data_IF_419582894893
#
_entry.id   IF_419582894893
#
_cell.length_a   1.000
_cell.length_b   1.000
_cell.length_c   1.000
_cell.angle_alpha   90.00
_cell.angle_beta   90.00
_cell.angle_gamma   90.00
#
_symmetry.space_group_name_H-M   'P 1'
#
loop_
_entity.id
_entity.type
_entity.pdbx_description
1 polymer ?
#
# COMPACT_ATOMS: atom_id res chain seq x y z
N UNK A 1 11.65 21.74 4.84
CA UNK A 1 12.23 20.38 5.50
C UNK A 1 11.29 20.22 6.81
N UNK A 2 9.59 20.69 6.86
CA UNK A 2 8.82 20.78 7.69
C UNK A 2 7.78 19.63 7.83
N UNK A 3 7.93 19.05 6.54
CA UNK A 3 6.43 18.26 5.79
C UNK A 3 7.08 16.45 6.16
N UNK A 4 8.06 16.03 6.82
CA UNK A 4 8.12 14.68 6.67
C UNK A 4 8.24 14.52 8.10
N UNK A 5 8.40 15.34 9.62
CA UNK A 5 8.06 14.70 10.90
C UNK A 5 6.40 14.65 11.06
N UNK A 6 5.59 15.62 9.90
CA UNK A 6 4.27 15.40 9.73
C UNK A 6 3.61 14.48 9.89
N UNK A 7 4.53 13.76 8.08
CA UNK A 7 3.88 12.81 7.68
C UNK A 7 3.91 11.04 7.96
N UNK A 8 5.69 11.27 9.10
CA UNK A 8 5.55 10.28 9.80
C UNK A 8 4.17 9.94 11.07
N UNK A 9 4.09 10.88 11.52
CA UNK A 9 3.07 11.20 12.55
C UNK A 9 1.38 10.34 12.22
N UNK A 10 1.29 11.39 11.18
CA UNK A 10 -0.07 10.46 10.11
C UNK A 10 -0.18 9.26 9.91
N UNK A 11 0.81 9.03 9.24
CA UNK A 11 1.52 7.30 8.82
C UNK A 11 0.80 6.11 10.05
N UNK A 12 2.20 6.66 11.33
CA UNK A 12 2.50 6.26 12.51
C UNK A 12 1.36 6.23 13.14
N UNK A 13 0.36 7.12 13.29
CA UNK A 13 0.07 8.01 14.29
C UNK A 13 0.46 8.13 15.69
N UNK A 14 1.89 8.43 15.56
CA UNK A 14 2.77 9.28 16.63
C UNK A 14 4.18 9.07 16.62
N UNK A 15 4.82 9.01 17.43
CA UNK A 15 6.70 8.81 16.97
C UNK A 15 6.92 7.60 17.38
N UNK A 16 6.07 6.48 18.02
CA UNK A 16 6.22 4.99 18.31
C UNK A 16 5.79 4.02 17.40
N UNK A 17 5.97 3.06 16.81
CA UNK A 17 5.10 2.43 16.11
C UNK A 17 4.33 1.53 17.36
N UNK A 18 3.09 2.08 17.01
CA UNK A 18 2.37 1.36 18.58
C UNK A 18 1.35 0.22 17.65
N UNK A 19 0.45 -0.17 18.40
CA UNK A 19 -0.77 -1.21 17.74
C UNK A 19 -1.26 -1.00 16.74
N UNK A 20 -2.44 0.28 16.57
CA UNK A 20 -3.12 1.19 15.71
C UNK A 20 -2.42 0.90 14.28
N UNK A 21 -0.92 0.97 13.98
CA UNK A 21 -0.21 1.57 13.01
C UNK A 21 0.09 0.02 12.07
N UNK A 22 0.25 -1.01 12.88
CA UNK A 22 0.53 -2.16 12.35
C UNK A 22 -0.73 -3.00 12.27
N UNK A 23 -2.20 -2.45 12.55
CA UNK A 23 -3.78 -2.60 12.59
C UNK A 23 -3.56 -1.97 10.71
N UNK A 24 -3.42 -0.65 10.49
CA UNK A 24 -3.08 -0.45 9.15
C UNK A 24 -2.25 -0.46 8.11
N UNK A 25 -1.19 -1.36 8.80
CA UNK A 25 0.32 -1.92 8.05
C UNK A 25 -0.43 -2.71 7.24
N UNK A 26 -1.22 -3.87 8.27
CA UNK A 26 -2.12 -5.42 7.86
C UNK A 26 -3.21 -4.91 6.86
N UNK A 27 -3.89 -3.89 7.38
CA UNK A 27 -5.22 -3.72 5.71
C UNK A 27 -4.38 -3.20 4.92
N UNK A 28 -3.64 -2.51 4.95
CA UNK A 28 -2.77 -1.80 3.26
C UNK A 28 -2.23 -3.39 2.91
N UNK A 29 -1.45 -4.13 3.20
CA UNK A 29 -0.96 -5.15 3.12
C UNK A 29 -1.60 -6.38 2.57
N UNK A 30 -2.97 -6.39 3.34
CA UNK A 30 -4.22 -7.61 2.91
C UNK A 30 -4.63 -7.12 1.29
N UNK A 31 -4.69 -6.11 1.12
CA UNK A 31 -5.49 -4.97 -0.12
C UNK A 31 -4.29 -4.75 -1.00
N UNK A 32 -3.48 -4.46 -0.77
CA UNK A 32 -2.21 -4.33 -1.94
C UNK A 32 -1.94 -5.98 -2.70
N UNK A 33 -2.06 -7.18 -2.88
CA UNK A 33 -2.09 -8.18 -3.53
C UNK A 33 -3.39 -8.41 -4.35
N UNK A 34 -4.28 -7.70 -3.90
CA UNK A 34 -5.48 -7.78 -4.86
C UNK A 34 -5.37 -6.69 -5.85
N UNK A 35 -4.82 -5.49 -5.52
CA UNK A 35 -4.98 -4.35 -6.69
C UNK A 35 -3.76 -5.14 -8.14
N UNK A 36 -2.37 -5.67 -6.99
CA UNK A 36 -1.70 -6.07 -7.86
C UNK A 36 -1.93 -7.38 -8.61
N UNK A 37 -2.92 -8.07 -8.40
CA UNK A 37 -3.43 -9.08 -9.41
C UNK A 37 -3.86 -8.64 -9.89
N UNK A 38 -4.95 -7.03 -9.92
CA UNK A 38 -6.01 -6.75 -11.44
C UNK A 38 -4.67 -5.77 -11.99
N UNK A 39 -3.60 -5.80 -11.68
CA UNK A 39 -2.68 -5.01 -12.81
C UNK A 39 -2.29 -6.31 -13.47
N UNK A 40 -1.76 -7.71 -12.83
CA UNK A 40 -1.41 -8.67 -13.52
C UNK A 40 -2.63 -9.04 -14.46
N UNK A 41 -3.90 -9.20 -14.61
CA UNK A 41 -4.78 -9.62 -14.73
C UNK A 41 -4.64 -8.59 -16.42
N UNK A 42 -4.57 -7.41 -16.25
CA UNK A 42 -4.61 -6.60 -17.36
C UNK A 42 -3.22 -6.56 -18.63
N UNK A 43 -2.47 -6.75 -17.45
CA UNK A 43 -1.33 -7.26 -18.27
C UNK A 43 -1.29 -8.16 -19.37
N UNK A 44 -1.74 -9.51 -18.62
CA UNK A 44 -1.83 -10.75 -19.31
C UNK A 44 -2.71 -10.29 -20.95
N UNK A 45 -3.89 -9.85 -20.42
CA UNK A 45 -5.08 -9.43 -21.09
C UNK A 45 -4.16 -8.95 -22.46
N UNK A 46 -3.42 -7.41 -22.25
CA UNK A 46 -2.87 -6.71 -23.46
C UNK A 46 -1.71 -7.78 -24.00
N UNK A 47 -1.31 -9.13 -23.26
CA UNK A 47 -0.25 -9.89 -23.38
C UNK A 47 -1.04 -10.68 -24.53
N UNK A 48 -2.09 -10.95 -24.19
CA UNK A 48 -2.84 -12.17 -24.90
C UNK A 48 -3.88 -11.08 -26.57
N UNK A 49 -4.08 -9.86 -26.41
CA UNK A 49 -4.46 -9.01 -27.55
C UNK A 49 -3.19 -8.76 -28.23
N UNK A 50 -2.28 -8.57 -27.86
CA UNK A 50 -1.13 -8.11 -28.72
C UNK A 50 0.39 -9.36 -29.45
N UNK A 51 -0.11 -10.75 -28.96
CA UNK A 51 0.54 -11.73 -29.50
C UNK A 51 -0.88 -12.53 -30.62
#
# INVERSE_FOLDING_TARGET
LYFIPGLVSWICGGYLVSDPTLKRFFVLHFTFPFIALCIVFIHIFFLHLQG
#
